data_IF_498179992858
#
_entry.id   IF_498179992858
#
_cell.length_a   1.000
_cell.length_b   1.000
_cell.length_c   1.000
_cell.angle_alpha   90.00
_cell.angle_beta   90.00
_cell.angle_gamma   90.00
#
_symmetry.space_group_name_H-M   'P 1'
#
loop_
_entity.id
_entity.type
_entity.pdbx_description
1 polymer ?
#
# COMPACT_ATOMS: atom_id res chain seq x y z
N UNK A 1 -46.78 -29.33 -25.44
CA UNK A 1 -46.25 -28.98 -24.11
C UNK A 1 -45.42 -30.07 -23.79
N UNK A 2 -44.12 -29.23 -23.69
CA UNK A 2 -42.87 -30.09 -23.87
C UNK A 2 -41.39 -28.96 -24.21
N UNK A 3 -41.71 -27.95 -24.96
CA UNK A 3 -40.76 -26.83 -25.34
C UNK A 3 -40.41 -25.96 -24.18
N UNK A 4 -41.06 -25.82 -22.65
CA UNK A 4 -41.07 -25.35 -21.95
C UNK A 4 -40.57 -25.30 -20.56
N UNK A 5 -39.94 -26.68 -20.65
CA UNK A 5 -38.24 -27.61 -19.87
C UNK A 5 -36.96 -26.64 -20.17
N UNK A 6 -36.89 -26.30 -21.18
CA UNK A 6 -35.24 -26.66 -22.11
C UNK A 6 -34.95 -24.87 -21.87
N UNK A 7 -35.71 -24.58 -21.39
CA UNK A 7 -35.64 -22.61 -21.15
C UNK A 7 -35.21 -22.26 -20.07
N UNK A 8 -35.63 -23.23 -18.95
CA UNK A 8 -35.15 -22.46 -17.50
C UNK A 8 -33.60 -22.94 -16.75
N UNK A 9 -32.97 -23.70 -17.53
CA UNK A 9 -31.79 -24.10 -17.52
C UNK A 9 -30.22 -23.61 -17.88
N UNK A 10 -30.63 -21.97 -18.54
CA UNK A 10 -29.96 -21.10 -19.43
C UNK A 10 -29.74 -19.73 -18.46
N UNK A 11 -30.98 -19.14 -17.60
CA UNK A 11 -31.25 -18.13 -16.61
C UNK A 11 -30.33 -18.37 -15.23
N UNK A 12 -29.92 -19.49 -14.51
CA UNK A 12 -30.01 -19.45 -13.13
C UNK A 12 -28.39 -19.60 -12.74
N UNK A 13 -27.47 -20.04 -13.75
CA UNK A 13 -25.62 -19.89 -12.68
C UNK A 13 -24.89 -19.17 -14.23
N UNK A 14 -25.76 -17.83 -14.32
CA UNK A 14 -24.87 -16.34 -14.31
C UNK A 14 -25.21 -16.03 -13.17
N UNK A 15 -24.52 -16.47 -11.71
CA UNK A 15 -24.21 -15.45 -11.00
C UNK A 15 -22.48 -15.61 -11.03
N UNK A 16 -22.48 -14.82 -12.02
CA UNK A 16 -20.75 -14.08 -12.25
C UNK A 16 -20.33 -13.59 -10.88
N UNK A 17 -19.65 -15.17 -10.57
CA UNK A 17 -18.71 -15.06 -9.27
C UNK A 17 -17.69 -13.65 -9.50
N UNK A 18 -18.66 -12.34 -9.51
CA UNK A 18 -17.53 -11.26 -9.56
C UNK A 18 -16.68 -11.33 -7.99
N UNK A 19 -15.84 -12.40 -8.21
CA UNK A 19 -14.06 -12.77 -7.11
C UNK A 19 -14.28 -10.97 -6.89
N UNK A 20 -14.57 -10.23 -6.17
CA UNK A 20 -14.32 -8.53 -5.62
C UNK A 20 -12.56 -8.91 -5.88
N UNK A 21 -12.53 -7.82 -7.10
CA UNK A 21 -11.11 -8.23 -7.16
C UNK A 21 -10.40 -7.15 -6.26
N UNK A 22 -8.49 -7.63 -6.36
CA UNK A 22 -8.28 -6.90 -5.21
C UNK A 22 -8.29 -5.20 -5.63
N UNK A 23 -8.95 -3.96 -5.15
CA UNK A 23 -8.60 -2.79 -5.36
C UNK A 23 -8.01 -2.14 -6.06
N UNK A 24 -6.53 -2.55 -5.85
CA UNK A 24 -5.54 -2.05 -6.18
C UNK A 24 -4.44 -2.24 -7.77
N UNK A 25 -4.97 -3.61 -8.14
CA UNK A 25 -5.06 -4.29 -9.19
C UNK A 25 -5.05 -3.35 -10.25
N UNK A 26 -5.80 -2.15 -10.13
CA UNK A 26 -5.95 -0.98 -11.06
C UNK A 26 -4.42 -0.13 -11.26
N UNK A 27 -3.59 -0.16 -10.45
CA UNK A 27 -2.21 0.56 -10.48
C UNK A 27 -1.18 -0.34 -10.95
N UNK A 28 -0.99 -1.87 -10.80
CA UNK A 28 -0.58 -2.78 -11.26
C UNK A 28 -1.11 -4.23 -10.49
N UNK A 29 -1.24 -5.13 -11.48
CA UNK A 29 -1.67 -6.79 -11.75
C UNK A 29 -0.83 -7.33 -10.36
N UNK A 30 0.04 -6.97 -10.18
CA UNK A 30 1.41 -7.39 -9.18
C UNK A 30 1.37 -6.33 -7.50
N UNK A 31 0.57 -5.55 -7.37
CA UNK A 31 0.13 -4.72 -6.34
C UNK A 31 0.75 -5.54 -4.75
N UNK A 32 1.58 -4.79 -4.13
CA UNK A 32 1.92 -5.12 -2.64
C UNK A 32 0.45 -5.44 -2.37
N UNK A 33 -0.31 -5.23 -1.73
CA UNK A 33 -1.54 -5.32 -1.26
C UNK A 33 -3.04 -6.39 -1.92
N UNK A 34 -2.30 -6.96 -3.01
CA UNK A 34 -2.80 -8.17 -4.07
C UNK A 34 -2.31 -9.36 -3.93
N UNK A 35 -0.94 -9.08 -3.16
CA UNK A 35 -0.16 -10.38 -3.19
C UNK A 35 -0.70 -11.41 -2.14
N UNK A 36 -0.81 -12.78 -1.87
CA UNK A 36 -1.33 -13.66 -0.82
C UNK A 36 0.02 -13.41 -0.01
N UNK A 37 -0.21 -13.68 1.57
CA UNK A 37 0.72 -13.82 2.46
C UNK A 37 1.43 -14.74 2.05
N UNK A 38 2.65 -14.50 2.86
CA UNK A 38 4.03 -15.42 2.70
C UNK A 38 3.84 -16.04 3.99
N UNK A 39 3.62 -17.55 3.51
CA UNK A 39 3.66 -18.70 4.42
C UNK A 39 4.74 -18.51 5.34
N UNK A 40 6.05 -17.89 5.21
CA UNK A 40 7.72 -18.53 5.57
C UNK A 40 7.26 -17.34 6.55
N UNK A 41 6.67 -16.84 6.48
CA UNK A 41 7.05 -15.33 7.29
C UNK A 41 6.48 -15.47 8.90
N UNK A 42 6.86 -15.64 10.09
CA UNK A 42 6.26 -15.80 11.56
C UNK A 42 5.98 -14.50 11.64
N UNK A 43 5.29 -13.59 12.31
CA UNK A 43 4.70 -12.19 11.88
C UNK A 43 4.67 -12.05 13.63
N UNK A 44 5.76 -11.09 14.39
CA UNK A 44 6.10 -10.62 15.81
C UNK A 44 5.20 -10.01 16.01
N UNK A 45 5.74 -8.87 14.98
CA UNK A 45 4.81 -7.38 15.04
C UNK A 45 4.25 -6.83 13.63
N UNK A 46 3.39 -6.12 13.53
CA UNK A 46 3.08 -5.95 12.01
C UNK A 46 2.32 -4.71 12.53
N UNK A 47 2.50 -3.36 13.24
CA UNK A 47 2.02 -2.27 13.67
C UNK A 47 3.64 -1.42 14.15
N UNK A 48 3.35 0.11 13.72
CA UNK A 48 3.82 1.09 13.98
C UNK A 48 3.80 1.78 15.15
N UNK A 49 3.99 2.05 16.28
CA UNK A 49 3.50 2.42 17.49
C UNK A 49 3.24 4.09 16.93
N UNK A 50 2.30 4.76 17.27
CA UNK A 50 1.79 6.03 16.94
C UNK A 50 3.04 7.28 17.82
N UNK A 51 4.28 6.89 18.83
CA UNK A 51 5.14 7.39 18.82
C UNK A 51 6.50 7.56 18.08
N UNK A 52 6.53 6.00 17.47
CA UNK A 52 7.50 5.44 16.41
C UNK A 52 7.30 6.58 15.19
N UNK A 53 5.61 6.23 14.76
CA UNK A 53 4.91 7.38 13.55
C UNK A 53 5.46 8.59 13.86
N UNK A 54 5.20 9.45 15.17
CA UNK A 54 5.88 10.80 15.24
C UNK A 54 7.66 11.10 15.55
N UNK A 55 8.05 10.00 15.77
CA UNK A 55 9.61 10.09 15.77
C UNK A 55 9.68 10.10 14.30
N UNK A 56 9.37 9.24 13.50
CA UNK A 56 9.51 8.94 12.07
C UNK A 56 9.74 10.07 11.06
N UNK A 57 8.38 10.85 11.74
CA UNK A 57 8.12 12.26 10.76
C UNK A 57 8.72 13.20 11.04
N UNK A 58 9.28 12.98 12.28
CA UNK A 58 9.93 14.22 12.94
C UNK A 58 11.69 14.15 12.62
N UNK A 59 12.17 13.51 12.41
CA UNK A 59 13.14 13.04 11.77
C UNK A 59 13.09 13.40 10.36
N UNK A 60 12.41 12.52 9.54
CA UNK A 60 12.15 13.18 8.14
C UNK A 60 11.95 14.31 8.09
N UNK A 61 11.05 15.29 8.73
CA UNK A 61 10.91 16.81 8.16
C UNK A 61 12.56 17.51 8.67
N UNK A 62 13.25 16.93 10.06
CA UNK A 62 14.35 18.05 10.35
C UNK A 62 15.33 17.71 9.66
N UNK A 63 15.50 16.70 8.87
CA UNK A 63 16.76 16.03 7.72
C UNK A 63 16.14 16.84 6.36
N UNK A 64 14.88 17.04 5.94
CA UNK A 64 14.30 17.98 4.74
C UNK A 64 14.71 19.19 5.03
N UNK A 65 14.07 19.50 6.47
CA UNK A 65 14.47 21.39 7.24
C UNK A 65 15.95 21.61 6.53
N UNK A 66 17.30 20.59 7.25
CA UNK A 66 18.49 20.51 7.18
C UNK A 66 19.11 20.93 5.83
N UNK A 67 18.20 20.11 4.84
CA UNK A 67 19.04 20.08 3.81
C UNK A 67 18.26 21.78 2.48
N UNK A 68 17.00 21.52 2.93
CA UNK A 68 16.00 22.71 2.56
C UNK A 68 16.81 24.22 3.08
N UNK A 69 17.38 24.26 3.85
CA UNK A 69 18.40 25.48 4.89
C UNK A 69 19.86 25.87 4.13
N UNK A 70 19.86 25.00 3.36
CA UNK A 70 21.43 24.80 2.62
C UNK A 70 22.33 24.31 4.19
N UNK A 71 21.84 23.53 5.45
CA UNK A 71 23.17 23.07 6.04
C UNK A 71 23.50 21.98 5.75
N UNK A 72 23.29 20.94 5.26
CA UNK A 72 23.67 19.43 4.86
C UNK A 72 25.03 19.52 4.07
N UNK A 73 25.82 19.60 4.75
CA UNK A 73 27.49 19.88 4.35
C UNK A 73 27.86 18.49 3.44
N UNK A 74 27.39 17.64 3.60
CA UNK A 74 28.00 16.27 3.05
C UNK A 74 27.13 16.01 1.47
N UNK A 75 28.01 16.03 0.70
CA UNK A 75 28.15 15.82 -0.71
C UNK A 75 27.74 17.29 -1.32
N UNK A 76 27.62 18.38 -0.20
CA UNK A 76 27.49 20.34 -0.69
C UNK A 76 26.03 20.63 -1.46
N UNK A 77 25.02 19.57 -0.72
CA UNK A 77 23.43 19.49 -1.41
C UNK A 77 22.94 21.21 -1.03
N UNK A 78 22.28 21.93 -2.20
CA UNK A 78 21.90 23.21 -2.34
C UNK A 78 21.22 22.94 -1.46
N UNK A 79 20.35 24.31 -1.32
CA UNK A 79 19.39 24.93 -0.33
C UNK A 79 18.07 25.05 -1.39
N UNK A 80 17.23 24.50 -1.08
CA UNK A 80 16.00 24.65 -1.59
C UNK A 80 14.58 25.76 -1.40
N UNK A 81 14.31 25.43 -3.19
CA UNK A 81 13.37 26.70 -3.06
C UNK A 81 12.31 26.62 -2.42
N UNK A 82 11.12 25.15 -2.12
CA UNK A 82 10.01 24.97 -2.03
C UNK A 82 10.19 23.32 -1.41
N UNK A 83 10.81 23.04 -0.46
CA UNK A 83 10.57 21.41 0.44
C UNK A 83 9.77 21.61 1.75
N UNK A 84 8.56 21.10 0.99
CA UNK A 84 7.39 21.11 2.18
C UNK A 84 7.72 19.91 3.07
N UNK A 85 6.90 20.19 4.44
CA UNK A 85 6.68 18.84 5.53
C UNK A 85 6.00 17.99 4.77
N UNK A 86 6.59 16.32 5.44
CA UNK A 86 5.82 15.47 5.13
C UNK A 86 4.55 15.53 6.19
N UNK A 87 3.51 14.58 5.54
CA UNK A 87 2.70 14.20 6.74
C UNK A 87 2.55 12.63 6.77
N UNK A 88 1.98 12.34 7.55
CA UNK A 88 1.73 10.85 7.78
C UNK A 88 0.64 10.00 6.80
N UNK A 89 0.59 8.99 5.94
CA UNK A 89 -0.03 8.70 5.11
C UNK A 89 -0.55 7.45 5.41
N UNK A 90 -1.81 6.89 6.22
CA UNK A 90 -1.96 5.48 6.56
C UNK A 90 -2.25 4.61 5.15
N UNK A 91 -2.69 4.70 4.37
CA UNK A 91 -2.58 3.99 3.05
C UNK A 91 -1.85 3.79 2.71
N UNK A 92 -0.19 4.50 2.80
CA UNK A 92 1.00 4.09 2.30
C UNK A 92 1.99 3.29 3.10
N UNK A 93 1.61 3.93 4.80
CA UNK A 93 1.99 2.71 6.03
C UNK A 93 1.57 1.39 5.76
N UNK A 94 0.14 1.09 5.77
CA UNK A 94 -0.35 0.20 4.83
C UNK A 94 0.35 -0.73 4.03
N UNK A 95 0.45 -0.20 2.93
CA UNK A 95 1.41 -0.88 1.27
C UNK A 95 2.49 -1.69 1.84
N UNK A 96 3.57 -0.80 2.88
CA UNK A 96 4.86 -0.57 3.11
C UNK A 96 5.24 -1.78 4.38
N UNK A 97 3.56 -1.93 5.09
CA UNK A 97 3.92 -2.90 6.21
C UNK A 97 3.52 -4.34 5.37
N UNK A 98 2.53 -4.26 4.40
CA UNK A 98 2.22 -5.59 3.86
C UNK A 98 3.07 -6.44 2.58
N UNK A 99 4.56 -5.25 2.75
CA UNK A 99 5.36 -5.75 1.42
C UNK A 99 6.07 -6.64 2.07
N UNK A 100 7.14 -7.11 3.05
CA UNK A 100 7.35 -7.91 3.51
C UNK A 100 6.73 -9.32 4.22
N UNK A 101 5.28 -9.14 4.10
CA UNK A 101 3.91 -9.89 4.51
C UNK A 101 3.55 -10.60 3.48
N UNK A 102 3.91 -10.33 2.13
CA UNK A 102 3.94 -10.95 1.00
C UNK A 102 4.78 -11.78 0.23
N UNK A 103 4.20 -12.92 -0.32
CA UNK A 103 5.04 -13.79 -1.22
C UNK A 103 5.19 -13.21 -2.26
N UNK A 104 6.44 -13.59 -2.85
CA UNK A 104 7.31 -12.85 -3.97
C UNK A 104 7.08 -13.54 -4.90
#
# INVERSE_FOLDING_TARGET
>A
MNCVLSILILSTVCSVAYSGGCIYAKFTPEHTLCKPPNKQCNLLANTVSNDDKNRILKLHNDYRSKVASGQETTGGQPKAADMKQLEWDSNLANVAQNMPNSAF
#
